data_IF_799712231739
#
_entry.id   IF_799712231739
#
_cell.length_a   1.000
_cell.length_b   1.000
_cell.length_c   1.000
_cell.angle_alpha   90.00
_cell.angle_beta   90.00
_cell.angle_gamma   90.00
#
_symmetry.space_group_name_H-M   'P 1'
#
loop_
_entity.id
_entity.type
_entity.pdbx_description
1 polymer ?
#
# COMPACT_ATOMS: atom_id res chain seq x y z
N UNK A 1 -63.18 -6.06 35.84
CA UNK A 1 -62.82 -6.12 34.91
C UNK A 1 -61.85 -4.63 34.13
N UNK A 2 -60.68 -4.82 34.53
CA UNK A 2 -59.56 -3.38 33.96
C UNK A 2 -58.30 -3.78 33.47
N UNK A 3 -58.05 -4.24 31.89
CA UNK A 3 -56.88 -4.48 31.50
C UNK A 3 -55.78 -3.84 31.94
N UNK A 4 -54.99 -4.55 32.43
CA UNK A 4 -53.17 -3.80 31.96
C UNK A 4 -52.86 -3.74 30.64
N UNK A 5 -52.55 -2.56 30.47
CA UNK A 5 -52.13 -2.31 29.20
C UNK A 5 -50.33 -2.49 29.22
N UNK A 6 -49.74 -3.59 28.44
CA UNK A 6 -47.93 -3.43 28.22
C UNK A 6 -47.73 -2.58 27.30
N UNK A 7 -47.23 -1.54 27.53
CA UNK A 7 -46.41 -0.90 26.71
C UNK A 7 -44.87 -1.26 26.19
N UNK A 8 -45.07 -1.56 24.78
CA UNK A 8 -44.21 -2.55 24.34
C UNK A 8 -43.17 -1.20 23.57
N UNK A 9 -42.22 -1.40 24.02
CA UNK A 9 -40.59 -0.26 23.49
C UNK A 9 -40.12 -0.92 22.58
N UNK A 10 -40.34 -0.40 21.45
CA UNK A 10 -39.71 -0.50 20.09
C UNK A 10 -38.56 -0.19 19.84
N UNK A 11 -37.47 -1.00 20.19
CA UNK A 11 -35.83 -0.58 19.99
C UNK A 11 -35.75 -0.61 18.53
N UNK A 12 -35.83 0.46 17.66
CA UNK A 12 -35.35 0.34 16.34
C UNK A 12 -33.79 0.45 16.31
N UNK A 13 -33.10 -0.89 16.07
CA UNK A 13 -31.97 -0.95 15.77
C UNK A 13 -31.96 -0.25 14.19
N UNK A 14 -31.53 0.80 13.80
CA UNK A 14 -31.17 0.98 12.64
C UNK A 14 -29.58 0.32 12.33
N UNK A 15 -30.04 -0.41 10.87
CA UNK A 15 -28.90 -1.05 10.30
C UNK A 15 -28.45 0.22 9.78
N UNK A 16 -26.78 0.39 10.30
CA UNK A 16 -26.20 1.18 9.60
C UNK A 16 -25.47 0.29 8.60
N UNK A 17 -25.79 0.58 7.26
CA UNK A 17 -25.13 -0.03 6.53
C UNK A 17 -23.90 0.63 6.33
N UNK A 18 -22.88 0.02 6.32
CA UNK A 18 -21.70 0.46 5.91
C UNK A 18 -21.31 -0.06 4.21
N UNK A 19 -21.30 1.28 3.61
CA UNK A 19 -20.51 1.23 2.37
C UNK A 19 -19.33 0.75 2.24
N UNK A 20 -18.96 0.14 1.41
CA UNK A 20 -17.71 -0.55 1.63
C UNK A 20 -16.47 0.78 1.24
N UNK A 21 -15.99 1.25 2.71
CA UNK A 21 -14.68 2.22 2.18
C UNK A 21 -14.09 2.03 1.10
N UNK A 22 -14.47 2.51 -0.17
CA UNK A 22 -13.33 2.97 -1.05
C UNK A 22 -12.25 3.18 -0.83
N UNK A 23 -10.93 1.73 -1.16
CA UNK A 23 -10.08 2.14 -0.69
C UNK A 23 -9.10 3.92 -1.04
N UNK A 24 -8.19 4.53 -0.01
CA UNK A 24 -7.92 5.81 -0.03
C UNK A 24 -6.67 5.59 0.29
N UNK A 25 -5.83 6.89 -0.99
CA UNK A 25 -4.03 7.08 -0.44
C UNK A 25 -3.83 7.21 1.23
N UNK A 26 -2.74 6.84 0.84
CA UNK A 26 -2.49 7.32 2.82
C UNK A 26 -2.80 8.37 3.07
N UNK A 27 -2.06 9.21 1.83
CA UNK A 27 -2.17 10.52 2.84
C UNK A 27 -2.22 11.42 1.06
N UNK A 28 -2.68 12.89 1.58
CA UNK A 28 -3.12 13.84 0.67
C UNK A 28 -2.19 14.96 0.62
N UNK A 29 -1.13 14.72 1.51
CA UNK A 29 0.17 15.66 1.95
C UNK A 29 1.19 14.82 0.82
N UNK A 30 1.18 14.93 -0.37
CA UNK A 30 2.53 14.26 -0.86
C UNK A 30 3.95 14.84 -0.33
N UNK A 31 4.08 15.94 0.22
CA UNK A 31 5.78 16.57 0.69
C UNK A 31 6.58 16.86 -0.48
N UNK A 32 7.47 16.27 -0.99
CA UNK A 32 8.53 17.61 -1.87
C UNK A 32 8.23 16.48 -3.24
N UNK A 33 8.12 17.42 -4.41
CA UNK A 33 8.29 16.72 -5.65
C UNK A 33 9.46 16.37 -6.03
N UNK A 34 9.80 15.25 -6.94
CA UNK A 34 11.44 14.63 -7.24
C UNK A 34 11.00 15.00 -9.00
N UNK A 35 11.95 16.17 -8.56
CA UNK A 35 11.93 16.77 -10.25
C UNK A 35 13.10 16.23 -11.25
N UNK A 36 13.48 15.35 -10.84
CA UNK A 36 14.19 14.26 -11.85
C UNK A 36 12.94 12.98 -12.68
N UNK A 37 12.56 12.63 -11.50
CA UNK A 37 11.11 11.72 -11.89
C UNK A 37 9.96 12.33 -12.01
N UNK A 38 9.55 13.62 -11.80
CA UNK A 38 8.25 14.51 -12.45
C UNK A 38 8.18 14.62 -14.00
N UNK A 39 9.38 14.72 -15.08
CA UNK A 39 9.60 14.95 -16.28
C UNK A 39 10.83 13.91 -17.19
N UNK A 40 10.41 12.58 -17.00
CA UNK A 40 11.00 11.31 -16.98
C UNK A 40 10.98 10.32 -17.63
N UNK A 41 11.85 9.22 -18.30
CA UNK A 41 10.75 8.16 -18.74
C UNK A 41 12.27 7.10 -18.66
N UNK A 42 11.95 6.09 -17.84
CA UNK A 42 12.90 5.25 -17.25
C UNK A 42 14.51 5.77 -15.71
N UNK A 43 13.68 6.35 -15.06
CA UNK A 43 14.75 7.24 -14.47
C UNK A 43 14.61 6.22 -12.52
N UNK A 44 15.37 7.05 -12.00
CA UNK A 44 15.87 6.76 -10.94
C UNK A 44 16.26 8.18 -9.70
N UNK A 45 15.84 8.66 -8.61
CA UNK A 45 16.27 8.94 -7.87
C UNK A 45 17.56 9.16 -7.46
N UNK A 46 18.23 10.00 -6.62
CA UNK A 46 18.68 9.94 -5.97
C UNK A 46 18.52 9.21 -4.73
N UNK A 47 19.46 8.86 -3.93
CA UNK A 47 19.48 7.96 -2.78
C UNK A 47 18.65 8.71 -1.50
N UNK A 48 17.52 8.66 -1.22
CA UNK A 48 16.58 9.28 -0.23
C UNK A 48 16.34 8.57 1.41
N UNK A 49 16.95 9.08 1.86
CA UNK A 49 17.61 8.99 3.45
C UNK A 49 16.28 9.07 4.46
N UNK A 50 15.57 8.50 5.30
CA UNK A 50 14.68 8.85 6.16
C UNK A 50 15.39 9.72 7.40
N UNK A 51 14.35 10.63 7.34
CA UNK A 51 14.51 11.45 8.28
C UNK A 51 14.25 11.21 9.19
N UNK A 52 15.25 11.72 10.69
CA UNK A 52 15.96 11.92 11.64
C UNK A 52 17.04 10.86 11.97
N UNK A 53 17.56 11.05 13.45
CA UNK A 53 18.71 10.56 13.24
C UNK A 53 18.90 8.83 13.62
N UNK A 54 19.79 8.19 13.11
CA UNK A 54 19.70 6.98 13.21
C UNK A 54 18.48 5.79 12.99
N UNK A 55 17.40 6.32 11.76
CA UNK A 55 16.93 5.80 11.47
C UNK A 55 17.08 4.89 10.29
N UNK A 56 16.55 3.51 10.12
CA UNK A 56 17.15 2.33 9.39
C UNK A 56 16.56 1.25 9.13
N UNK A 57 16.03 0.64 7.80
CA UNK A 57 15.48 -0.41 8.10
C UNK A 57 16.02 -1.47 7.41
N UNK A 58 16.03 -3.22 8.55
CA UNK A 58 16.08 -4.52 8.13
C UNK A 58 15.46 -4.25 6.93
N UNK A 59 16.01 -4.54 6.12
CA UNK A 59 14.73 -5.59 4.63
C UNK A 59 15.82 -6.58 4.14
N UNK A 60 15.48 -7.85 4.14
CA UNK A 60 15.88 -9.09 4.29
C UNK A 60 16.92 -9.34 5.03
N UNK A 61 17.20 -9.17 5.92
CA UNK A 61 18.68 -8.91 7.02
C UNK A 61 19.89 -8.06 6.79
N UNK A 62 19.62 -7.61 5.78
CA UNK A 62 20.09 -6.11 6.02
C UNK A 62 20.00 -4.47 5.92
N UNK A 63 20.38 -3.60 6.79
CA UNK A 63 20.01 -2.47 7.33
C UNK A 63 20.45 -1.66 6.39
N UNK A 64 19.32 -0.94 5.74
CA UNK A 64 19.38 0.46 5.15
C UNK A 64 19.14 1.64 5.24
N UNK A 65 19.53 2.81 5.36
CA UNK A 65 19.31 4.12 6.08
C UNK A 65 18.75 4.89 4.78
N UNK A 66 18.66 4.12 3.84
CA UNK A 66 18.23 5.20 2.49
C UNK A 66 17.60 3.91 1.23
N UNK A 67 16.39 4.75 0.67
CA UNK A 67 16.37 3.63 -0.33
C UNK A 67 16.43 5.10 -1.82
N UNK A 68 15.93 4.40 -3.18
CA UNK A 68 15.95 4.78 -4.55
C UNK A 68 14.61 5.11 -5.31
N UNK A 69 14.05 5.57 -5.70
CA UNK A 69 12.37 5.64 -5.96
C UNK A 69 13.23 5.60 -7.76
N UNK A 70 12.04 4.42 -8.26
CA UNK A 70 11.96 4.23 -9.70
C UNK A 70 11.04 4.89 -10.64
N UNK A 71 11.09 5.79 -11.74
CA UNK A 71 9.52 6.22 -11.92
C UNK A 71 8.73 4.96 -12.32
N UNK A 72 9.19 4.07 -12.75
CA UNK A 72 8.38 3.06 -12.73
C UNK A 72 7.56 1.96 -11.91
N UNK A 73 7.22 2.60 -11.08
CA UNK A 73 6.53 2.54 -9.95
C UNK A 73 7.31 1.66 -8.91
N UNK A 74 8.38 1.80 -8.45
CA UNK A 74 8.95 1.04 -7.33
C UNK A 74 10.00 1.45 -6.97
N UNK A 75 10.09 1.12 -5.26
CA UNK A 75 11.37 1.74 -4.81
C UNK A 75 12.67 0.57 -4.70
N UNK A 76 13.88 0.20 -4.44
CA UNK A 76 14.80 -0.04 -4.12
C UNK A 76 15.92 0.47 -3.66
N UNK A 77 16.64 -0.88 -2.89
CA UNK A 77 17.51 -0.77 -1.82
C UNK A 77 19.15 -0.92 -2.34
N UNK A 78 19.88 -0.28 -1.73
CA UNK A 78 21.45 0.00 -2.03
C UNK A 78 21.77 0.14 -3.51
N UNK A 79 20.73 0.08 -4.61
CA UNK A 79 20.92 0.50 -5.67
C UNK A 79 20.42 1.35 -6.71
N UNK A 80 20.11 1.86 -7.34
CA UNK A 80 18.89 2.79 -7.87
C UNK A 80 18.68 1.58 -9.25
N UNK A 81 17.48 1.54 -9.82
CA UNK A 81 17.10 0.99 -10.93
C UNK A 81 16.22 1.38 -11.89
N UNK A 82 16.20 1.08 -12.95
CA UNK A 82 15.24 2.17 -14.36
C UNK A 82 14.81 1.23 -14.80
N UNK A 83 14.98 -0.18 -14.13
CA UNK A 83 13.93 -1.30 -15.37
C UNK A 83 12.53 -0.91 -15.72
N UNK A 84 11.72 -1.20 -16.94
CA UNK A 84 10.23 -1.36 -16.88
C UNK A 84 9.76 -2.36 -16.87
N UNK A 85 9.92 -3.13 -17.19
CA UNK A 85 9.47 -5.03 -17.98
C UNK A 85 9.31 -5.53 -16.50
N UNK A 86 8.08 -5.51 -16.03
CA UNK A 86 7.69 -5.83 -14.86
C UNK A 86 7.86 -7.21 -14.62
N UNK A 87 8.83 -7.72 -13.52
CA UNK A 87 9.10 -9.31 -12.99
C UNK A 87 8.45 -9.84 -11.76
N UNK A 88 7.99 -10.50 -11.46
CA UNK A 88 7.42 -11.47 -10.43
C UNK A 88 8.32 -11.07 -8.91
N UNK A 89 7.83 -10.05 -7.83
CA UNK A 89 8.47 -10.20 -7.04
C UNK A 89 9.17 -10.87 -6.29
N UNK A 90 8.96 -12.11 -6.24
CA UNK A 90 9.24 -13.24 -5.06
C UNK A 90 10.66 -14.18 -6.64
N UNK A 91 10.73 -13.90 -7.03
CA UNK A 91 11.60 -14.53 -7.79
C UNK A 91 12.84 -13.76 -8.44
N UNK A 92 12.57 -11.94 -8.79
CA UNK A 92 13.51 -11.16 -9.47
C UNK A 92 14.60 -11.28 -9.08
N UNK A 93 15.82 -11.15 -9.24
CA UNK A 93 17.10 -11.28 -9.41
C UNK A 93 18.20 -9.53 -9.70
N UNK A 94 17.22 -8.25 -9.64
CA UNK A 94 17.35 -7.31 -9.77
C UNK A 94 18.03 -6.56 -8.69
N UNK A 95 17.27 -6.29 -7.69
CA UNK A 95 17.74 -5.56 -6.78
C UNK A 95 16.53 -6.11 -5.15
N UNK A 96 16.72 -5.37 -4.20
CA UNK A 96 15.95 -5.74 -2.82
C UNK A 96 14.60 -4.31 -3.43
N UNK A 97 13.71 -4.80 -3.66
CA UNK A 97 12.70 -3.88 -4.30
C UNK A 97 11.73 -4.23 -3.62
N UNK A 98 10.97 -2.93 -2.95
CA UNK A 98 9.24 -2.67 -3.17
C UNK A 98 8.60 -1.91 -4.12
N UNK A 99 7.51 -2.66 -5.03
CA UNK A 99 6.92 -2.45 -6.56
C UNK A 99 5.35 -2.18 -5.53
N UNK A 100 4.92 -1.31 -6.10
CA UNK A 100 2.92 -0.97 -5.86
C UNK A 100 2.45 -0.80 -7.57
N UNK A 101 3.03 -0.52 -8.55
CA UNK A 101 2.74 -0.61 -9.75
C UNK A 101 3.96 -0.47 -11.12
N UNK A 102 4.64 -1.43 -10.93
CA UNK A 102 6.06 -2.13 -11.64
C UNK A 102 5.29 -2.34 -13.02
N UNK A 103 5.36 -1.29 -14.03
CA UNK A 103 5.57 -1.11 -15.58
C UNK A 103 5.58 -0.11 -16.14
N UNK A 104 5.89 0.25 -17.23
CA UNK A 104 6.35 0.97 -18.23
C UNK A 104 5.47 2.68 -18.23
N UNK A 105 6.15 3.76 -16.98
CA UNK A 105 5.64 4.28 -16.61
C UNK A 105 6.55 5.51 -17.12
N UNK A 106 5.17 6.59 -17.24
CA UNK A 106 5.88 8.00 -18.27
C UNK A 106 5.43 9.06 -17.90
N UNK A 107 6.44 9.68 -17.32
CA UNK A 107 5.90 11.30 -16.63
C UNK A 107 6.38 12.70 -17.86
N UNK A 108 6.96 12.17 -18.42
CA UNK A 108 7.52 13.67 -19.65
C UNK A 108 6.26 14.27 -20.08
N UNK A 109 6.50 15.53 -19.86
CA UNK A 109 5.96 17.01 -20.76
C UNK A 109 4.35 16.81 -20.16
N UNK A 110 4.28 16.15 -18.97
CA UNK A 110 2.66 16.78 -18.41
C UNK A 110 2.68 17.26 -16.93
N UNK A 111 2.08 18.60 -16.80
CA UNK A 111 2.58 18.92 -15.66
C UNK A 111 1.83 18.51 -14.29
N UNK A 112 0.71 17.57 -14.72
CA UNK A 112 -0.29 16.61 -13.59
C UNK A 112 0.43 15.32 -13.29
N UNK A 113 1.57 15.02 -14.36
CA UNK A 113 1.90 13.69 -13.79
C UNK A 113 3.40 13.46 -13.10
N UNK A 114 3.27 13.55 -11.79
CA UNK A 114 4.25 13.71 -10.77
C UNK A 114 4.37 12.85 -10.08
N UNK A 115 5.55 12.73 -9.21
CA UNK A 115 6.31 11.54 -8.32
C UNK A 115 6.68 12.66 -7.07
N UNK A 116 6.32 11.94 -6.00
CA UNK A 116 6.63 13.05 -4.66
C UNK A 116 7.10 12.34 -3.75
N UNK A 117 7.77 13.34 -2.54
CA UNK A 117 8.40 12.33 -1.08
C UNK A 117 7.96 13.16 -0.13
N UNK A 118 7.05 12.01 0.52
CA UNK A 118 6.84 12.90 1.98
C UNK A 118 7.88 12.13 2.73
N UNK A 119 8.73 13.08 3.65
CA UNK A 119 9.66 12.36 5.02
C UNK A 119 9.49 13.33 5.98
N UNK A 120 8.21 14.00 6.47
CA UNK A 120 7.69 15.02 7.18
C UNK A 120 7.81 14.22 8.50
N UNK A 121 7.91 12.83 8.71
CA UNK A 121 7.43 12.06 9.48
C UNK A 121 8.82 11.58 9.74
N UNK A 122 9.51 11.70 10.87
CA UNK A 122 10.72 10.71 11.28
C UNK A 122 10.78 9.22 11.33
N UNK A 123 11.67 8.60 10.68
CA UNK A 123 11.76 7.12 10.08
C UNK A 123 10.78 6.93 8.93
N UNK A 124 9.41 7.91 8.81
CA UNK A 124 8.81 7.79 7.29
C UNK A 124 9.36 8.40 6.12
N UNK A 125 9.21 7.45 4.77
CA UNK A 125 8.85 7.61 3.56
C UNK A 125 7.69 7.14 2.81
N UNK A 126 6.92 8.02 2.42
CA UNK A 126 5.89 8.25 2.03
C UNK A 126 5.98 8.73 0.00
N UNK A 127 6.02 7.92 -0.51
CA UNK A 127 6.32 7.77 -2.30
C UNK A 127 5.14 7.96 -2.79
N UNK A 128 4.52 9.15 -3.57
CA UNK A 128 3.66 8.92 -4.55
C UNK A 128 4.38 9.34 -5.66
N UNK A 129 3.18 8.42 -6.34
CA UNK A 129 3.12 8.30 -8.16
C UNK A 129 1.47 8.80 -7.97
N UNK A 130 1.57 10.64 -8.52
CA UNK A 130 0.32 10.97 -9.02
C UNK A 130 0.30 11.65 -10.40
N UNK A 131 -1.10 10.69 -11.14
CA UNK A 131 -1.81 10.61 -11.98
C UNK A 131 -0.36 10.27 -13.46
N UNK A 132 0.50 9.51 -13.44
CA UNK A 132 1.51 8.96 -13.76
C UNK A 132 0.85 8.51 -14.79
N UNK A 133 1.35 8.58 -16.03
CA UNK A 133 0.96 8.24 -17.36
C UNK A 133 1.58 6.97 -17.85
N UNK A 134 1.09 6.01 -19.00
CA UNK A 134 1.98 4.90 -19.32
C UNK A 134 2.85 5.45 -20.64
N UNK A 135 3.81 4.53 -20.70
CA UNK A 135 4.74 4.49 -21.96
C UNK A 135 3.80 4.66 -23.45
N UNK A 136 4.30 5.43 -24.27
CA UNK A 136 4.97 6.60 -24.49
C UNK A 136 4.20 8.25 -24.39
N UNK A 137 3.95 8.72 -23.18
CA UNK A 137 3.78 9.90 -23.03
C UNK A 137 1.90 9.50 -23.42
N UNK A 138 1.11 8.77 -22.87
CA UNK A 138 -0.37 8.54 -23.07
C UNK A 138 -0.79 8.63 -21.86
N UNK A 139 -1.17 9.80 -21.39
CA UNK A 139 -2.37 10.63 -20.33
C UNK A 139 -3.62 10.17 -20.25
N UNK A 140 -3.73 9.37 -21.50
CA UNK A 140 -5.29 8.52 -20.97
C UNK A 140 -5.52 7.54 -19.98
N UNK A 141 -4.79 7.32 -19.60
CA UNK A 141 -4.39 5.66 -18.76
C UNK A 141 -3.28 6.30 -17.82
N UNK A 142 -4.35 7.11 -16.45
CA UNK A 142 -3.50 7.76 -15.15
C UNK A 142 -3.37 6.85 -14.43
N UNK A 143 -2.62 7.11 -13.62
CA UNK A 143 -2.21 6.18 -12.30
C UNK A 143 -1.66 6.91 -11.27
N UNK A 144 -2.46 6.73 -9.97
CA UNK A 144 -2.39 7.59 -8.82
C UNK A 144 -1.74 6.43 -7.81
N UNK A 145 -0.97 6.03 -6.95
CA UNK A 145 -0.78 4.71 -5.92
C UNK A 145 0.46 5.87 -5.31
N UNK A 146 0.77 5.02 -3.80
CA UNK A 146 1.54 5.42 -3.25
C UNK A 146 1.95 3.92 -2.31
N UNK A 147 3.68 4.03 -2.35
CA UNK A 147 4.76 3.42 -1.13
C UNK A 147 4.57 3.87 0.25
N UNK A 148 4.52 3.07 1.15
CA UNK A 148 4.89 3.89 2.38
C UNK A 148 6.09 2.63 3.26
N UNK A 149 7.09 3.56 3.61
CA UNK A 149 8.43 2.90 4.12
C UNK A 149 8.61 3.45 5.62
N UNK A 150 8.14 2.30 6.40
CA UNK A 150 8.80 2.98 7.62
C UNK A 150 10.14 2.49 8.31
N UNK A 151 10.65 2.79 8.97
CA UNK A 151 12.49 2.14 9.78
C UNK A 151 11.89 1.81 11.11
N UNK A 152 12.87 0.64 11.26
CA UNK A 152 12.20 -0.33 12.49
C UNK A 152 12.23 0.66 13.97
N UNK A 153 13.17 2.09 13.69
CA UNK A 153 12.61 2.70 15.07
C UNK A 153 11.20 3.43 15.31
N UNK A 154 10.72 3.46 14.04
CA UNK A 154 9.52 4.12 13.61
C UNK A 154 8.39 2.84 14.45
N UNK A 155 6.98 3.95 14.75
CA UNK A 155 6.20 3.43 16.12
C UNK A 155 5.06 3.17 15.37
N UNK A 156 4.80 1.93 14.57
CA UNK A 156 4.15 1.70 13.56
C UNK A 156 2.37 1.67 14.19
N UNK A 157 1.86 2.62 13.83
CA UNK A 157 -0.05 2.03 14.36
C UNK A 157 -0.88 0.90 14.36
N UNK A 158 -1.21 0.88 15.29
CA UNK A 158 -2.37 -0.54 14.75
C UNK A 158 -3.30 -0.99 13.46
N UNK A 159 -2.94 -1.90 12.75
CA UNK A 159 -3.85 -2.16 11.76
C UNK A 159 -2.86 -1.21 10.02
N UNK A 160 -1.87 -1.35 10.73
CA UNK A 160 -0.77 -0.63 9.62
C UNK A 160 0.73 -1.21 9.93
N UNK A 161 1.55 -1.08 9.04
CA UNK A 161 2.92 -2.01 8.69
C UNK A 161 4.26 -0.82 8.48
N UNK A 162 5.38 -1.48 8.53
CA UNK A 162 6.43 -1.08 8.06
C UNK A 162 6.15 -0.68 6.63
N UNK A 163 5.72 -1.67 5.85
CA UNK A 163 6.05 -1.39 4.51
C UNK A 163 4.42 -1.13 4.23
N UNK A 164 3.82 0.11 3.45
CA UNK A 164 2.16 -0.25 2.92
C UNK A 164 2.59 0.24 1.48
N UNK A 165 1.54 -0.56 0.88
CA UNK A 165 1.19 -0.37 -0.87
C UNK A 165 -0.38 0.41 -0.43
N UNK A 166 -0.75 1.60 -1.20
CA UNK A 166 -2.19 2.12 -1.25
C UNK A 166 -2.43 2.57 -2.97
N UNK A 167 -3.53 2.40 -3.21
CA UNK A 167 -4.38 2.95 -4.65
C UNK A 167 -5.15 3.36 -4.28
N UNK A 168 -4.98 4.63 -5.47
CA UNK A 168 -6.26 5.18 -5.74
C UNK A 168 -6.85 4.64 -7.44
N UNK A 169 -6.69 5.54 -8.37
CA UNK A 169 -7.41 5.40 -9.34
C UNK A 169 -5.93 5.12 -10.14
N UNK A 170 -6.48 3.55 -10.94
CA UNK A 170 -5.40 3.15 -11.85
C UNK A 170 -6.19 2.62 -13.18
N UNK A 171 -5.60 3.45 -13.77
CA UNK A 171 -6.51 3.64 -15.66
C UNK A 171 -5.41 2.79 -16.17
N UNK A 172 -4.10 1.93 -16.24
CA UNK A 172 -3.44 1.31 -16.96
C UNK A 172 -4.15 -0.10 -17.16
N UNK A 173 -4.29 -0.72 -18.59
CA UNK A 173 -4.75 -2.20 -18.80
C UNK A 173 -3.34 -2.58 -19.43
N UNK A 174 -1.89 -2.22 -18.80
CA UNK A 174 -0.72 -2.72 -19.12
C UNK A 174 -0.71 -4.00 -18.19
N UNK A 175 0.31 -4.76 -18.19
CA UNK A 175 0.56 -6.04 -17.10
C UNK A 175 1.53 -5.42 -16.50
N UNK A 176 0.96 -5.72 -14.87
CA UNK A 176 2.19 -4.97 -13.96
C UNK A 176 2.30 -5.78 -12.53
N UNK A 177 3.19 -5.56 -12.29
CA UNK A 177 3.84 -6.53 -10.78
C UNK A 177 3.58 -5.79 -9.59
N UNK A 178 3.14 -6.08 -8.62
CA UNK A 178 3.25 -5.58 -7.55
C UNK A 178 3.63 -6.54 -6.22
N UNK A 179 4.67 -6.01 -5.62
CA UNK A 179 4.88 -7.21 -4.25
C UNK A 179 6.19 -6.39 -3.58
N UNK A 180 7.18 -7.41 -3.17
CA UNK A 180 8.54 -7.00 -2.50
C UNK A 180 9.50 -8.49 -2.94
N UNK A 181 10.93 -8.26 -3.16
CA UNK A 181 11.78 -9.33 -2.92
C UNK A 181 13.05 -8.74 -2.47
N UNK A 182 13.89 -9.59 -2.30
CA UNK A 182 15.21 -9.57 -1.85
C UNK A 182 16.40 -9.35 -2.86
N UNK A 183 16.32 -9.74 -4.03
CA UNK A 183 16.52 -9.54 -5.19
C UNK A 183 17.73 -11.03 -5.74
N UNK A 184 17.40 -11.77 -5.07
CA UNK A 184 18.86 -12.28 -5.01
C UNK A 184 18.31 -13.91 -5.89
N UNK A 185 18.97 -14.42 -6.32
CA UNK A 185 18.50 -15.89 -6.83
C UNK A 185 17.29 -16.78 -5.63
N UNK A 186 18.16 -17.20 -4.83
CA UNK A 186 17.59 -17.73 -3.51
C UNK A 186 16.50 -17.43 -3.18
N UNK A 187 15.12 -17.78 -3.40
CA UNK A 187 14.05 -17.23 -2.99
C UNK A 187 13.46 -17.57 -1.36
N UNK A 188 13.57 -15.91 -0.97
CA UNK A 188 13.33 -15.93 0.51
C UNK A 188 11.83 -15.82 0.87
N UNK A 189 11.25 -16.89 1.64
CA UNK A 189 9.90 -17.61 2.42
C UNK A 189 8.92 -16.16 2.41
N UNK A 190 9.80 -14.97 2.82
CA UNK A 190 8.90 -14.09 3.19
C UNK A 190 8.85 -12.85 1.61
N UNK A 191 9.40 -13.33 0.40
CA UNK A 191 8.99 -12.10 -0.64
C UNK A 191 7.87 -12.61 -0.92
N UNK A 192 7.19 -11.86 -1.34
CA UNK A 192 5.57 -11.86 -2.04
C UNK A 192 5.70 -11.02 -3.30
N UNK A 193 5.31 -12.25 -4.26
CA UNK A 193 4.26 -11.58 -5.67
C UNK A 193 2.95 -11.13 -5.17
N UNK A 194 2.15 -10.28 -5.14
CA UNK A 194 0.62 -10.34 -4.60
C UNK A 194 0.21 -9.65 -6.16
N UNK A 195 0.67 -9.37 -7.12
CA UNK A 195 0.05 -8.74 -8.39
C UNK A 195 1.02 -9.07 -9.60
N UNK A 196 1.27 -9.50 -10.40
CA UNK A 196 1.98 -10.39 -11.53
C UNK A 196 1.37 -10.79 -12.88
N UNK A 197 1.84 -9.92 -13.95
CA UNK A 197 0.93 -10.13 -15.51
C UNK A 197 -0.40 -9.51 -15.06
N UNK A 198 -0.72 -8.91 -14.28
CA UNK A 198 -2.73 -9.14 -14.46
C UNK A 198 -2.62 -7.31 -14.50
N UNK A 199 -3.91 -6.89 -15.42
CA UNK A 199 -4.05 -5.92 -15.61
C UNK A 199 -3.77 -4.84 -14.49
N UNK A 200 -3.18 -3.59 -14.62
CA UNK A 200 -3.36 -2.79 -13.35
C UNK A 200 -4.25 -2.10 -12.96
N UNK A 201 -5.35 -2.29 -13.70
CA UNK A 201 -6.81 -1.79 -13.45
C UNK A 201 -7.72 -2.62 -12.43
N UNK A 202 -7.05 -3.96 -12.13
CA UNK A 202 -7.51 -4.69 -11.20
C UNK A 202 -6.79 -4.21 -9.64
N UNK A 203 -6.12 -3.25 -9.90
CA UNK A 203 -5.79 -2.80 -8.44
C UNK A 203 -6.41 -1.69 -8.15
N UNK A 204 -7.16 -1.02 -9.04
CA UNK A 204 -7.39 0.31 -8.73
C UNK A 204 -8.40 0.31 -7.72
N UNK A 205 -8.41 1.98 -6.41
CA UNK A 205 -8.88 1.29 -5.50
C UNK A 205 -9.33 0.14 -4.64
N UNK A 206 -8.52 -0.71 -4.85
CA UNK A 206 -8.13 -1.97 -4.05
C UNK A 206 -7.58 -1.71 -2.45
N UNK A 207 -8.01 -3.11 -1.39
CA UNK A 207 -7.38 -2.26 -0.34
C UNK A 207 -6.27 -2.05 0.11
N UNK A 208 -6.13 -1.50 1.14
CA UNK A 208 -4.29 -1.40 1.19
C UNK A 208 -3.45 -2.54 1.86
N UNK A 209 -2.59 -2.81 1.06
CA UNK A 209 -1.88 -3.67 1.73
C UNK A 209 -0.84 -3.61 2.63
N UNK A 210 -0.98 -4.46 4.10
CA UNK A 210 0.97 -4.26 5.05
C UNK A 210 1.24 -5.22 5.32
N UNK A 211 2.44 -4.85 5.62
CA UNK A 211 3.43 -5.60 6.27
C UNK A 211 4.14 -4.91 7.28
N UNK A 212 4.25 -6.00 8.26
CA UNK A 212 5.68 -5.36 9.53
C UNK A 212 6.74 -6.37 9.23
N UNK A 213 7.97 -6.34 9.46
CA UNK A 213 9.22 -6.91 9.08
C UNK A 213 9.36 -7.65 10.54
N UNK A 214 10.01 -8.97 10.33
CA UNK A 214 10.29 -10.19 10.99
C UNK A 214 11.44 -9.95 11.18
N UNK A 215 12.65 -9.50 12.20
CA UNK A 215 13.83 -9.72 11.34
C UNK A 215 14.15 -8.93 10.16
N UNK A 216 13.69 -8.31 9.46
CA UNK A 216 13.78 -7.60 8.06
C UNK A 216 13.00 -8.63 7.08
N UNK A 217 12.22 -9.48 7.75
CA UNK A 217 12.18 -10.35 6.59
C UNK A 217 9.84 -10.14 6.43
N UNK A 218 9.52 -9.59 5.72
CA UNK A 218 7.70 -9.32 5.35
C UNK A 218 7.21 -10.56 5.68
N UNK A 219 6.04 -9.77 6.42
CA UNK A 219 5.01 -10.70 7.67
C UNK A 219 3.60 -9.61 7.40
N UNK A 220 2.34 -10.54 7.06
CA UNK A 220 1.48 -9.89 7.30
C UNK A 220 0.70 -9.34 8.20
N UNK A 221 0.46 -8.37 8.16
CA UNK A 221 -0.19 -7.76 9.26
C UNK A 221 -1.70 -8.39 9.62
N UNK A 222 -1.68 -9.38 10.66
CA UNK A 222 -2.99 -9.70 11.23
C UNK A 222 -4.22 -8.65 11.00
N UNK A 223 -5.22 -9.26 10.56
CA UNK A 223 -5.90 -8.58 10.69
C UNK A 223 -6.79 -8.47 11.95
N UNK A 224 -7.26 -7.11 12.68
CA UNK A 224 -7.65 -6.77 13.93
C UNK A 224 -8.83 -7.48 14.25
N UNK A 225 -8.71 -8.14 15.44
CA UNK A 225 -9.73 -9.01 16.00
C UNK A 225 -11.18 -8.64 16.67
N UNK A 226 -11.07 -7.54 15.74
CA UNK A 226 -12.66 -6.28 16.18
C UNK A 226 -13.58 -7.27 14.81
N UNK A 227 -13.48 -7.95 13.64
CA UNK A 227 -13.78 -8.27 12.95
C UNK A 227 -14.56 -9.54 13.75
N UNK A 228 -13.67 -10.55 13.67
CA UNK A 228 -14.10 -11.87 14.84
C UNK A 228 -15.01 -11.48 16.29
N UNK A 229 -14.66 -10.48 17.01
CA UNK A 229 -15.51 -9.87 17.93
C UNK A 229 -16.68 -9.07 17.38
N UNK A 230 -17.01 -8.77 16.00
CA UNK A 230 -18.05 -8.33 15.56
C UNK A 230 -18.93 -9.25 14.90
N UNK A 231 -18.24 -10.54 14.48
CA UNK A 231 -18.60 -11.49 14.05
C UNK A 231 -19.94 -12.38 15.32
N UNK A 232 -18.89 -12.05 16.55
CA UNK A 232 -19.17 -12.97 17.35
C UNK A 232 -20.51 -11.94 18.50
N UNK A 233 -20.32 -10.72 18.33
CA UNK A 233 -21.30 -9.48 18.64
C UNK A 233 -22.72 -9.81 17.54
N UNK A 234 -22.30 -10.41 16.87
CA UNK A 234 -23.75 -10.22 16.20
C UNK A 234 -24.69 -11.97 16.01
N UNK A 235 -23.45 -12.65 16.19
CA UNK A 235 -24.17 -13.68 16.39
C UNK A 235 -25.11 -14.39 18.11
N UNK A 236 -24.43 -13.23 18.67
CA UNK A 236 -25.16 -12.89 20.36
C UNK A 236 -26.04 -12.57 20.15
N UNK A 237 -26.61 -11.30 19.39
CA UNK A 237 -27.44 -10.65 19.39
C UNK A 237 -28.66 -11.66 18.39
N UNK A 238 -28.57 -12.80 17.72
CA UNK A 238 -29.53 -13.24 17.04
C UNK A 238 -29.38 -14.26 18.31
N UNK A 239 -28.64 -15.14 18.69
CA UNK A 239 -29.33 -15.98 19.66
C UNK A 239 -30.05 -15.63 21.24
N UNK A 240 -29.97 -14.11 21.41
CA UNK A 240 -30.75 -13.30 22.58
C UNK A 240 -31.85 -13.27 21.88
N UNK A 241 -32.09 -12.74 20.75
CA UNK A 241 -33.39 -12.70 20.15
C UNK A 241 -34.04 -13.62 19.78
N UNK A 242 -33.51 -14.92 19.71
CA UNK A 242 -34.27 -16.34 19.49
C UNK A 242 -34.90 -16.58 21.09
N UNK A 243 -34.28 -16.71 21.59
CA UNK A 243 -34.86 -16.62 23.68
C UNK A 243 -35.71 -15.98 23.79
N UNK A 244 -35.97 -14.99 23.55
CA UNK A 244 -37.67 -13.78 23.94
C UNK A 244 -38.41 -14.09 23.10
N UNK A 245 -38.38 -15.17 21.52
CA UNK A 245 -39.61 -15.60 20.79
C UNK A 245 -40.17 -16.97 21.55
N UNK A 246 -39.86 -17.70 22.24
CA UNK A 246 -40.04 -18.81 23.35
C UNK A 246 -40.78 -19.01 24.35
#
# INVERSE_FOLDING_TARGET
MKKFLQAAFAASLGLIALAPAHASLYTTSYGTQLDTLSNCDDCASDALRFSGSGQSINFFGKSYSSLYVGSNGYVTFGTPRTNFTPAPLDTQTLSPMIAALYSDLDTRGDDASNIYVNAATAGELVITWEKVGIFSVNYNQRNTFQIVVRSDQFSVPAGSGQIGVYYGDIGTTAMVSAGFGDGLESVNPGEKSFAYNVPGTTLSNSPPQFFNLNNGVPVEVPEPASIALLGLGLAGCIAARRRQTA
#
